data_IF_751345125182
#
_entry.id   IF_751345125182
#
_cell.length_a   1.000
_cell.length_b   1.000
_cell.length_c   1.000
_cell.angle_alpha   90.00
_cell.angle_beta   90.00
_cell.angle_gamma   90.00
#
_symmetry.space_group_name_H-M   'P 1'
#
loop_
_entity.id
_entity.type
_entity.pdbx_description
1 polymer ?
#
# COMPACT_ATOMS: atom_id res chain seq x y z
N UNK A 1 -20.54 -20.89 20.11
CA UNK A 1 -21.03 -19.79 18.73
C UNK A 1 -22.31 -20.44 18.17
N UNK A 2 -22.98 -20.00 17.96
CA UNK A 2 -24.03 -20.26 17.93
C UNK A 2 -24.45 -21.34 16.24
N UNK A 3 -25.12 -22.66 16.33
CA UNK A 3 -24.72 -23.60 15.21
C UNK A 3 -24.91 -22.93 13.50
N UNK A 4 -26.22 -21.96 13.77
CA UNK A 4 -26.99 -21.11 12.58
C UNK A 4 -26.19 -20.37 12.35
N UNK A 5 -25.19 -19.42 13.21
CA UNK A 5 -24.38 -18.56 12.71
C UNK A 5 -23.32 -19.29 11.97
N UNK A 6 -22.60 -20.12 12.62
CA UNK A 6 -21.09 -20.72 11.80
C UNK A 6 -21.99 -21.74 10.62
N UNK A 7 -23.14 -21.93 10.64
CA UNK A 7 -23.49 -22.34 9.09
C UNK A 7 -23.18 -21.20 8.14
N UNK A 8 -24.16 -19.97 8.51
CA UNK A 8 -24.49 -19.15 7.92
C UNK A 8 -22.67 -18.16 7.20
N UNK A 9 -21.74 -18.25 8.43
CA UNK A 9 -20.59 -18.12 8.28
C UNK A 9 -20.00 -18.74 6.97
N UNK A 10 -20.08 -19.79 7.35
CA UNK A 10 -19.55 -21.10 6.21
C UNK A 10 -19.89 -20.96 4.44
N UNK A 11 -21.17 -20.63 4.35
CA UNK A 11 -21.72 -20.26 3.25
C UNK A 11 -21.37 -18.90 2.62
N UNK A 12 -21.57 -18.06 3.43
CA UNK A 12 -20.99 -16.67 3.25
C UNK A 12 -18.99 -16.49 2.23
N UNK A 13 -18.47 -17.28 3.51
CA UNK A 13 -17.15 -17.85 2.95
C UNK A 13 -16.90 -18.56 1.73
N UNK A 14 -18.03 -19.73 1.24
CA UNK A 14 -18.01 -19.93 0.35
C UNK A 14 -18.28 -19.58 -0.91
N UNK A 15 -19.20 -18.73 -0.56
CA UNK A 15 -19.72 -17.58 -2.10
C UNK A 15 -18.62 -16.58 -2.04
N UNK A 16 -18.37 -16.29 -1.41
CA UNK A 16 -17.23 -15.10 -1.43
C UNK A 16 -16.17 -15.40 -1.89
N UNK A 17 -15.61 -17.04 -1.65
CA UNK A 17 -14.41 -17.51 -2.21
C UNK A 17 -14.75 -17.23 -4.10
N UNK A 18 -15.40 -17.37 -4.72
CA UNK A 18 -16.03 -17.29 -6.04
C UNK A 18 -15.64 -15.83 -6.29
N UNK A 19 -16.18 -14.78 -5.59
CA UNK A 19 -16.40 -13.97 -6.38
C UNK A 19 -14.31 -13.31 -6.13
N UNK A 20 -14.15 -13.59 -4.73
CA UNK A 20 -12.67 -13.24 -4.88
C UNK A 20 -12.00 -14.15 -5.98
N UNK A 21 -11.94 -14.87 -6.08
CA UNK A 21 -11.64 -15.51 -7.51
C UNK A 21 -11.46 -14.75 -8.55
N UNK A 22 -12.53 -14.05 -8.97
CA UNK A 22 -12.77 -13.10 -9.75
C UNK A 22 -11.63 -11.55 -10.19
N UNK A 23 -11.23 -11.23 -8.84
CA UNK A 23 -9.84 -10.49 -8.58
C UNK A 23 -10.63 -8.64 -8.74
N UNK A 24 -11.85 -8.47 -8.55
CA UNK A 24 -12.29 -7.30 -9.56
C UNK A 24 -12.69 -6.67 -8.07
N UNK A 25 -12.06 -6.91 -7.00
CA UNK A 25 -12.28 -6.01 -5.93
C UNK A 25 -13.62 -6.46 -5.51
N UNK A 26 -13.42 -6.56 -3.87
CA UNK A 26 -14.62 -6.87 -2.60
C UNK A 26 -14.91 -5.59 -2.56
N UNK A 27 -16.65 -5.50 -2.14
CA UNK A 27 -17.23 -5.01 -2.06
C UNK A 27 -18.51 -5.93 -1.40
N UNK A 28 -19.18 -5.32 -0.41
CA UNK A 28 -20.38 -5.70 0.41
C UNK A 28 -21.76 -4.88 0.36
N UNK A 29 -22.66 -5.25 0.18
CA UNK A 29 -23.75 -4.21 0.48
C UNK A 29 -24.93 -4.56 1.50
N UNK A 30 -25.24 -3.59 2.57
CA UNK A 30 -25.43 -3.74 3.99
C UNK A 30 -27.04 -3.02 4.05
N UNK A 31 -27.57 -4.12 4.29
CA UNK A 31 -29.11 -3.25 5.14
C UNK A 31 -28.98 -2.89 6.31
N UNK A 32 -27.91 -3.32 7.09
CA UNK A 32 -27.95 -2.80 8.43
C UNK A 32 -26.59 -2.54 8.74
N UNK A 33 -26.13 -1.33 7.92
CA UNK A 33 -24.98 -1.28 8.19
C UNK A 33 -23.99 -0.79 9.95
N UNK A 34 -24.65 -0.61 10.68
CA UNK A 34 -24.68 0.07 11.58
C UNK A 34 -24.21 -1.23 12.31
N UNK A 35 -25.24 -2.52 12.29
CA UNK A 35 -24.87 -3.61 12.91
C UNK A 35 -23.79 -4.45 12.53
N UNK A 36 -23.42 -4.09 11.54
CA UNK A 36 -22.00 -4.73 10.49
C UNK A 36 -20.89 -4.16 10.88
N UNK A 37 -20.89 -2.59 11.40
CA UNK A 37 -19.76 -2.04 12.29
C UNK A 37 -19.55 -2.86 13.68
N UNK A 38 -21.01 -2.89 14.16
CA UNK A 38 -20.62 -3.36 15.44
C UNK A 38 -19.91 -4.58 15.49
N UNK A 39 -20.60 -5.85 14.58
CA UNK A 39 -20.33 -6.56 14.16
C UNK A 39 -18.89 -6.96 13.98
N UNK A 40 -18.54 -5.91 13.23
CA UNK A 40 -16.69 -6.21 13.28
C UNK A 40 -15.67 -6.34 14.67
N UNK A 41 -16.70 -5.20 15.64
CA UNK A 41 -15.92 -4.85 16.52
C UNK A 41 -16.14 -5.76 17.70
N UNK A 42 -16.81 -6.57 17.74
CA UNK A 42 -17.28 -7.59 18.05
C UNK A 42 -16.68 -9.01 17.54
N UNK A 43 -16.35 -9.29 16.75
CA UNK A 43 -15.50 -10.16 15.90
C UNK A 43 -13.79 -10.02 16.20
N UNK A 44 -13.95 -8.62 17.00
CA UNK A 44 -12.62 -8.43 16.62
C UNK A 44 -11.58 -8.46 15.09
N UNK A 45 -12.48 -7.54 15.04
CA UNK A 45 -11.72 -7.47 12.92
C UNK A 45 -11.11 -6.00 13.34
N UNK A 46 -9.56 -6.09 13.18
CA UNK A 46 -8.85 -4.36 13.10
C UNK A 46 -9.37 -4.22 11.51
N UNK A 47 -10.01 -3.07 11.76
CA UNK A 47 -10.40 -2.37 10.38
C UNK A 47 -10.34 -0.67 11.10
N UNK A 48 -10.31 -0.03 9.69
CA UNK A 48 -10.57 1.66 9.42
C UNK A 48 -11.52 1.96 8.57
N UNK A 49 -12.06 3.04 8.71
CA UNK A 49 -12.72 3.97 7.71
C UNK A 49 -11.97 4.85 6.92
N UNK A 50 -11.52 4.73 5.52
CA UNK A 50 -10.38 5.44 5.08
C UNK A 50 -10.38 6.65 4.85
N UNK A 51 -11.92 7.40 4.33
CA UNK A 51 -11.81 8.93 4.26
C UNK A 51 -13.40 8.96 4.42
N UNK A 52 -13.77 10.54 4.55
CA UNK A 52 -14.46 11.19 4.84
C UNK A 52 -15.42 10.52 5.75
N UNK A 53 -15.14 10.07 6.86
CA UNK A 53 -15.39 9.73 8.98
C UNK A 53 -16.57 10.46 9.04
N UNK A 54 -16.40 11.87 8.89
CA UNK A 54 -17.15 12.75 9.03
C UNK A 54 -19.06 12.07 8.36
N UNK A 55 -18.96 11.58 7.66
CA UNK A 55 -20.44 12.04 6.62
C UNK A 55 -20.77 10.69 6.53
N UNK A 56 -20.19 9.59 7.44
CA UNK A 56 -20.94 8.08 7.74
C UNK A 56 -21.87 8.13 8.36
N UNK A 57 -22.34 8.93 9.56
CA UNK A 57 -23.61 8.77 10.28
C UNK A 57 -24.53 8.72 8.79
N UNK A 58 -24.42 9.87 8.03
CA UNK A 58 -25.51 10.16 6.90
C UNK A 58 -25.24 8.83 6.19
N UNK A 59 -24.63 8.52 5.88
CA UNK A 59 -24.75 7.04 5.00
C UNK A 59 -25.29 5.88 5.50
N UNK A 60 -25.02 5.88 6.82
CA UNK A 60 -25.23 4.83 7.51
C UNK A 60 -27.09 4.89 8.09
N UNK A 61 -27.40 6.45 7.93
CA UNK A 61 -28.89 6.62 8.15
C UNK A 61 -29.48 6.73 6.70
N UNK A 62 -28.83 6.38 5.53
CA UNK A 62 -28.95 6.86 4.14
C UNK A 62 -29.47 8.12 4.19
N UNK A 63 -29.45 9.19 4.37
CA UNK A 63 -29.69 10.90 4.15
C UNK A 63 -28.75 10.71 2.95
N UNK A 64 -27.57 10.39 2.71
CA UNK A 64 -26.87 10.28 1.49
C UNK A 64 -26.23 9.35 0.96
N UNK A 65 -26.62 9.35 -0.40
CA UNK A 65 -26.34 7.66 -1.10
C UNK A 65 -24.42 8.25 -1.26
N UNK A 66 -24.08 7.23 -1.02
CA UNK A 66 -22.30 6.87 -1.11
C UNK A 66 -22.25 5.98 -0.33
N UNK A 67 -20.67 5.39 -0.66
CA UNK A 67 -19.98 4.17 -0.16
C UNK A 67 -19.09 4.53 0.72
N UNK A 68 -19.10 3.42 1.86
CA UNK A 68 -17.89 3.24 2.94
C UNK A 68 -16.91 2.47 2.23
N UNK A 69 -15.40 3.27 2.74
CA UNK A 69 -14.15 2.49 2.40
C UNK A 69 -13.56 1.92 3.21
N UNK A 70 -12.88 0.53 3.48
CA UNK A 70 -12.38 0.33 4.61
C UNK A 70 -11.29 -0.16 4.80
N UNK A 71 -10.20 -0.07 5.57
CA UNK A 71 -8.87 -0.96 5.27
C UNK A 71 -9.45 -1.79 6.37
N UNK A 72 -8.95 -3.57 6.02
CA UNK A 72 -9.48 -4.54 7.09
C UNK A 72 -7.57 -4.93 7.27
N UNK A 73 -7.78 -5.99 8.42
CA UNK A 73 -6.20 -6.58 8.61
C UNK A 73 -6.33 -7.95 7.15
N UNK A 74 -5.21 -8.82 7.26
CA UNK A 74 -5.60 -9.83 6.28
C UNK A 74 -5.94 -10.79 7.29
N UNK A 75 -6.36 -12.03 6.20
CA UNK A 75 -7.00 -12.85 6.86
C UNK A 75 -8.62 -12.53 7.70
N UNK A 76 -8.92 -11.57 7.73
CA UNK A 76 -9.95 -11.23 8.48
C UNK A 76 -11.01 -11.66 7.80
N UNK A 77 -11.06 -12.21 6.85
CA UNK A 77 -12.46 -12.66 5.83
C UNK A 77 -13.31 -13.41 6.35
N UNK A 78 -13.24 -14.83 7.00
CA UNK A 78 -14.00 -15.40 8.09
C UNK A 78 -14.70 -15.08 9.40
N UNK A 79 -14.06 -13.91 9.91
CA UNK A 79 -14.40 -13.15 11.79
C UNK A 79 -15.23 -11.86 10.61
N UNK A 80 -15.34 -10.93 9.33
CA UNK A 80 -16.13 -10.54 8.44
C UNK A 80 -17.67 -11.33 8.35
N UNK A 81 -17.00 -12.61 7.65
CA UNK A 81 -18.07 -13.69 7.32
C UNK A 81 -19.22 -13.51 8.69
N UNK A 82 -18.40 -13.58 9.48
CA UNK A 82 -19.86 -13.69 11.13
C UNK A 82 -19.63 -12.54 11.94
N UNK A 83 -19.38 -11.43 11.09
CA UNK A 83 -19.89 -10.10 11.94
C UNK A 83 -21.45 -9.49 10.64
N UNK A 84 -21.22 -10.10 9.75
CA UNK A 84 -22.27 -9.87 9.01
C UNK A 84 -23.31 -10.06 9.44
N UNK A 85 -24.77 -9.07 9.51
CA UNK A 85 -25.87 -9.06 10.02
C UNK A 85 -26.81 -10.23 9.63
N UNK A 86 -27.82 -10.96 10.41
CA UNK A 86 -28.35 -12.66 9.93
C UNK A 86 -29.18 -12.16 9.03
N UNK A 87 -29.98 -10.94 8.78
CA UNK A 87 -30.74 -10.80 7.59
C UNK A 87 -30.56 -9.55 6.96
N UNK A 88 -30.07 -9.84 5.43
CA UNK A 88 -29.68 -8.82 4.61
C UNK A 88 -30.17 -9.17 3.56
N UNK A 89 -31.86 -9.09 3.35
CA UNK A 89 -32.62 -9.54 2.23
C UNK A 89 -33.49 -7.61 1.93
N UNK A 90 -33.70 -7.72 0.74
CA UNK A 90 -34.04 -6.39 0.53
C UNK A 90 -33.39 -5.60 -1.03
N UNK A 91 -33.85 -5.08 -1.92
CA UNK A 91 -33.46 -4.82 -3.00
C UNK A 91 -32.11 -3.70 -3.09
N UNK A 92 -31.28 -3.41 -3.79
CA UNK A 92 -29.50 -3.21 -4.25
C UNK A 92 -30.20 -1.94 -3.74
N UNK A 93 -31.18 -0.92 -4.02
CA UNK A 93 -31.18 0.37 -3.30
C UNK A 93 -31.08 0.87 -2.10
N UNK A 94 -31.70 -0.43 -1.56
CA UNK A 94 -31.94 0.21 0.21
C UNK A 94 -30.65 -0.66 1.13
N UNK A 95 -29.19 -0.87 0.44
CA UNK A 95 -28.48 -1.11 1.05
C UNK A 95 -27.12 0.04 0.55
N UNK A 96 -26.21 -0.08 2.06
CA UNK A 96 -25.11 1.00 1.54
C UNK A 96 -23.97 0.16 1.25
N UNK A 97 -23.17 0.65 0.40
CA UNK A 97 -22.24 -0.06 -0.30
C UNK A 97 -20.64 -0.06 0.92
N UNK A 98 -20.58 -1.16 0.72
CA UNK A 98 -18.76 -1.31 1.55
C UNK A 98 -17.88 -1.41 0.36
N UNK A 99 -17.14 -1.09 0.37
CA UNK A 99 -15.55 -1.33 -0.61
C UNK A 99 -14.56 -1.49 0.67
N UNK A 100 -13.96 -3.03 0.68
CA UNK A 100 -13.33 -3.97 1.30
C UNK A 100 -11.55 -3.96 0.47
N UNK A 101 -10.98 -3.04 1.50
CA UNK A 101 -9.06 -3.69 1.06
C UNK A 101 -8.69 -4.14 2.45
N UNK A 102 -7.88 -5.16 1.90
CA UNK A 102 -7.01 -5.65 2.75
C UNK A 102 -5.19 -4.66 2.44
N UNK A 103 -4.57 -4.67 4.11
CA UNK A 103 -3.08 -4.46 4.09
C UNK A 103 -2.26 -5.35 3.32
N UNK A 104 -2.32 -6.60 2.98
CA UNK A 104 -1.40 -7.25 1.85
C UNK A 104 -2.11 -7.34 0.79
N UNK A 105 -3.05 -6.40 0.01
CA UNK A 105 -3.61 -6.76 -1.36
C UNK A 105 -4.15 -8.24 -1.89
N UNK A 106 -4.61 -9.26 -0.56
CA UNK A 106 -4.13 -10.16 -1.10
C UNK A 106 -5.50 -11.27 -1.06
N UNK A 107 -6.04 -12.44 -1.45
CA UNK A 107 -7.47 -13.17 -1.53
C UNK A 107 -8.41 -12.13 -1.95
N UNK A 108 -8.35 -11.14 -2.92
CA UNK A 108 -9.56 -10.78 -3.91
C UNK A 108 -9.90 -9.49 -2.89
N UNK A 109 -9.40 -8.60 -1.76
CA UNK A 109 -9.59 -7.82 -0.73
C UNK A 109 -8.44 -6.80 -1.42
N UNK A 110 -8.30 -7.39 -2.62
CA UNK A 110 -6.92 -6.20 -3.42
C UNK A 110 -7.51 -4.49 -4.04
N UNK A 111 -7.10 -3.82 -4.31
CA UNK A 111 -7.41 -2.55 -5.19
C UNK A 111 -6.40 -2.70 -6.29
N UNK A 112 -7.26 -3.22 -7.78
CA UNK A 112 -6.72 -3.41 -8.32
C UNK A 112 -5.58 -4.48 -8.44
N UNK A 113 -5.88 -5.29 -7.83
CA UNK A 113 -4.79 -6.53 -7.92
C UNK A 113 -3.36 -6.27 -7.01
N UNK A 114 -3.56 -4.45 -6.56
CA UNK A 114 -2.30 -4.39 -5.51
C UNK A 114 -2.89 -3.91 -4.30
N UNK A 115 -2.10 -3.93 -3.27
CA UNK A 115 -2.32 -3.56 -1.92
C UNK A 115 -3.19 -2.00 -2.22
N UNK A 116 -4.35 -1.65 -1.42
CA UNK A 116 -4.35 -0.02 -1.03
C UNK A 116 -3.45 1.10 -0.69
N UNK A 117 -3.14 0.35 -0.13
CA UNK A 117 -1.77 1.31 0.60
C UNK A 117 -0.41 0.22 0.55
N UNK A 118 0.74 0.46 0.48
CA UNK A 118 1.94 -0.12 0.84
C UNK A 118 1.66 -0.84 2.18
N UNK A 119 2.46 -2.21 2.31
CA UNK A 119 1.80 -2.78 3.38
C UNK A 119 1.84 -2.62 4.67
N UNK A 120 3.41 -2.20 5.18
CA UNK A 120 3.46 -1.33 6.35
C UNK A 120 3.11 -0.35 6.67
N UNK A 121 2.32 0.80 5.75
CA UNK A 121 1.32 2.18 5.45
C UNK A 121 0.19 1.68 6.14
N UNK A 122 -0.34 0.68 5.06
CA UNK A 122 -1.94 -0.16 5.74
C UNK A 122 -1.76 -0.70 6.97
N UNK A 123 -0.76 -1.04 7.54
CA UNK A 123 -0.43 -2.25 8.79
C UNK A 123 -0.53 -0.80 9.59
N UNK A 124 0.21 0.30 9.67
CA UNK A 124 0.71 1.43 10.73
C UNK A 124 -1.01 1.99 10.91
N UNK A 125 -1.43 2.22 9.28
CA UNK A 125 -2.90 2.53 10.03
C UNK A 125 -4.09 1.90 10.47
N UNK A 126 -4.19 0.39 10.85
CA UNK A 126 -4.86 -0.37 11.23
C UNK A 126 -4.39 -0.05 12.51
N UNK A 127 -2.92 0.00 12.92
CA UNK A 127 -2.77 -0.27 14.40
C UNK A 127 -2.92 1.02 15.60
N UNK A 128 -2.51 2.06 14.38
CA UNK A 128 -2.64 3.62 14.87
C UNK A 128 -4.62 3.59 15.15
N UNK A 129 -5.60 2.91 14.27
CA UNK A 129 -6.77 3.62 13.99
C UNK A 129 -7.00 4.12 15.69
N UNK A 130 -8.37 5.01 15.23
CA UNK A 130 -9.36 5.81 16.16
C UNK A 130 -10.29 5.45 16.45
N UNK A 131 -10.99 4.76 17.77
CA UNK A 131 -12.06 4.76 17.93
C UNK A 131 -12.96 6.20 17.80
N UNK A 132 -13.63 6.00 16.78
CA UNK A 132 -14.50 7.48 16.73
C UNK A 132 -15.76 7.56 18.07
N UNK A 133 -16.10 9.00 18.36
CA UNK A 133 -16.95 8.51 19.67
C UNK A 133 -18.37 7.84 18.94
N UNK A 134 -18.72 8.06 17.68
CA UNK A 134 -20.23 7.95 16.64
C UNK A 134 -19.75 6.29 17.08
N UNK A 135 -19.10 5.76 17.13
CA UNK A 135 -18.94 3.95 17.27
C UNK A 135 -18.38 3.40 16.45
N UNK A 136 -17.48 3.62 15.73
CA UNK A 136 -16.66 3.22 14.29
C UNK A 136 -14.79 4.04 14.41
N UNK A 137 -14.11 2.69 13.83
CA UNK A 137 -12.79 3.09 13.46
C UNK A 137 -12.67 4.19 12.59
N UNK A 138 -11.91 4.90 12.69
CA UNK A 138 -11.09 6.09 11.80
C UNK A 138 -9.64 5.78 11.82
N UNK A 139 -9.01 6.38 10.60
CA UNK A 139 -7.30 6.97 10.45
C UNK A 139 -7.53 7.79 11.50
N UNK A 140 -6.18 7.73 12.66
CA UNK A 140 -5.75 8.89 13.43
C UNK A 140 -5.33 10.43 13.18
N UNK A 141 -6.03 11.00 13.50
CA UNK A 141 -5.51 12.46 12.81
C UNK A 141 -4.20 12.57 12.53
N UNK A 142 -3.61 12.36 12.81
CA UNK A 142 -1.92 12.34 12.11
C UNK A 142 -1.68 11.87 10.50
N UNK A 143 -2.55 11.25 10.50
CA UNK A 143 -2.55 9.93 9.49
C UNK A 143 -3.16 10.41 8.42
N UNK A 144 -4.49 11.05 8.56
CA UNK A 144 -5.68 10.90 8.22
C UNK A 144 -5.54 11.76 6.82
N UNK A 145 -5.10 13.23 7.00
CA UNK A 145 -4.67 13.87 5.68
C UNK A 145 -3.89 13.52 4.84
N UNK A 146 -2.67 13.09 5.22
CA UNK A 146 -1.71 12.50 4.56
C UNK A 146 -2.31 11.01 3.76
N UNK A 147 -3.18 9.64 4.44
CA UNK A 147 -3.72 8.76 3.31
C UNK A 147 -5.14 9.73 2.55
N UNK A 148 -5.89 10.41 2.96
CA UNK A 148 -6.80 11.46 2.03
C UNK A 148 -5.90 11.82 0.73
N UNK A 149 -4.82 12.87 1.06
CA UNK A 149 -4.24 13.23 -0.41
C UNK A 149 -3.24 12.31 -0.96
N UNK A 150 -2.82 11.34 -0.63
CA UNK A 150 -2.42 9.56 -1.04
C UNK A 150 -3.20 9.45 -2.45
N UNK A 151 -4.69 9.50 -1.54
CA UNK A 151 -6.01 8.69 -2.39
C UNK A 151 -6.09 9.79 -3.75
N UNK A 152 -6.21 11.05 -3.53
CA UNK A 152 -6.63 12.37 -4.64
C UNK A 152 -5.50 11.82 -5.59
N UNK A 153 -3.71 11.96 -5.14
CA UNK A 153 -3.08 12.02 -6.13
C UNK A 153 -2.75 10.82 -6.75
N UNK A 154 -2.83 9.38 -6.17
CA UNK A 154 -2.09 8.16 -6.44
C UNK A 154 -3.48 7.53 -7.21
N UNK A 155 -4.71 7.67 -6.46
CA UNK A 155 -5.93 6.52 -6.66
C UNK A 155 -7.07 7.17 -7.76
N UNK A 156 -7.29 8.56 -7.72
CA UNK A 156 -8.20 9.30 -8.66
C UNK A 156 -7.14 10.12 -9.80
N UNK A 157 -5.84 10.47 -9.05
CA UNK A 157 -5.61 10.88 -10.31
C UNK A 157 -5.89 12.08 -10.81
N UNK A 158 -5.87 12.73 -11.91
CA UNK A 158 -7.00 13.40 -12.63
C UNK A 158 -8.42 13.68 -12.41
N UNK A 159 -8.79 12.19 -12.45
CA UNK A 159 -10.25 12.60 -11.93
C UNK A 159 -10.56 12.59 -10.45
N UNK A 160 -9.47 13.42 -9.92
CA UNK A 160 -9.99 13.75 -8.14
C UNK A 160 -10.40 15.51 -8.93
N UNK A 161 -10.07 15.82 -10.29
CA UNK A 161 -10.27 17.55 -10.34
C UNK A 161 -9.04 18.18 -10.10
N UNK A 162 -7.85 17.64 -9.33
CA UNK A 162 -6.74 18.83 -9.38
C UNK A 162 -6.19 18.69 -10.89
N UNK A 163 -5.75 20.03 -11.16
CA UNK A 163 -4.03 19.99 -12.34
C UNK A 163 -3.26 19.29 -12.06
N UNK A 164 -3.13 19.15 -13.39
CA UNK A 164 -1.51 17.98 -13.37
C UNK A 164 -0.18 18.70 -13.16
N UNK A 165 -0.22 20.22 -13.05
CA UNK A 165 0.52 20.79 -12.50
C UNK A 165 0.50 22.49 -12.04
N UNK A 166 1.24 23.01 -11.27
CA UNK A 166 1.01 24.23 -10.95
C UNK A 166 1.03 25.18 -12.29
N UNK A 167 0.59 26.05 -11.58
CA UNK A 167 -0.29 27.33 -13.00
C UNK A 167 -0.89 26.48 -14.60
N UNK A 168 -1.40 25.04 -14.47
CA UNK A 168 -2.27 24.69 -15.89
C UNK A 168 -3.62 25.58 -15.49
N UNK A 169 -4.32 25.74 -16.72
CA UNK A 169 -5.37 26.37 -16.72
C UNK A 169 -6.30 25.46 -15.84
N UNK A 170 -7.58 26.48 -15.65
CA UNK A 170 -8.57 25.57 -15.11
C UNK A 170 -9.52 24.59 -15.89
N UNK A 171 -9.21 25.03 -17.48
CA UNK A 171 -9.93 24.24 -18.30
C UNK A 171 -9.35 22.87 -18.46
N UNK A 172 -8.09 22.85 -17.96
CA UNK A 172 -6.83 21.27 -18.00
C UNK A 172 -7.51 20.52 -16.92
N UNK A 173 -8.50 20.55 -16.45
CA UNK A 173 -9.11 19.94 -15.03
C UNK A 173 -10.06 18.96 -15.93
N UNK A 174 -10.17 17.50 -15.21
CA UNK A 174 -11.15 16.57 -15.89
C UNK A 174 -12.12 16.83 -14.54
N UNK A 175 -13.34 16.71 -15.31
CA UNK A 175 -14.54 16.99 -14.79
C UNK A 175 -14.62 15.50 -13.41
N UNK A 176 -14.50 16.22 -12.15
CA UNK A 176 -14.77 15.21 -10.92
C UNK A 176 -15.63 14.96 -10.48
N UNK A 177 -16.31 13.86 -9.96
CA UNK A 177 -17.46 13.15 -9.12
C UNK A 177 -17.72 14.55 -8.19
N UNK A 178 -17.07 15.14 -7.71
CA UNK A 178 -17.16 15.70 -6.33
C UNK A 178 -16.25 17.07 -6.65
N UNK A 179 -16.55 18.21 -5.68
CA UNK A 179 -15.22 18.84 -5.56
C UNK A 179 -14.68 18.26 -4.56
N UNK A 180 -13.86 17.67 -4.80
CA UNK A 180 -12.62 17.07 -4.23
C UNK A 180 -11.49 17.92 -2.98
N UNK A 181 -11.02 18.86 -4.09
CA UNK A 181 -10.40 20.08 -3.69
C UNK A 181 -10.86 21.05 -2.50
N UNK A 182 -11.88 21.15 -2.71
CA UNK A 182 -13.00 22.46 -1.49
C UNK A 182 -13.24 21.31 0.04
N UNK A 183 -13.39 19.71 -0.53
CA UNK A 183 -13.04 18.50 0.43
C UNK A 183 -11.93 18.71 1.32
N UNK A 184 -11.35 18.54 0.49
CA UNK A 184 -9.22 18.22 1.42
C UNK A 184 -10.02 19.68 2.04
N UNK A 185 -9.65 20.92 1.61
CA UNK A 185 -9.96 21.77 3.05
C UNK A 185 -10.73 21.88 3.72
N UNK A 186 -11.74 21.47 4.22
CA UNK A 186 -12.92 21.35 4.84
C UNK A 186 -11.94 20.15 5.97
N UNK A 187 -11.70 18.71 5.62
CA UNK A 187 -10.96 18.09 6.54
C UNK A 187 -9.95 18.74 7.27
N UNK A 188 -8.95 19.27 6.80
CA UNK A 188 -7.62 19.90 6.58
C UNK A 188 -8.21 20.96 7.82
N UNK A 189 -8.90 21.98 7.89
CA UNK A 189 -9.46 22.80 8.72
C UNK A 189 -10.21 21.62 9.96
N UNK A 190 -11.20 20.72 9.88
CA UNK A 190 -11.56 19.82 10.94
C UNK A 190 -10.74 19.28 12.03
N UNK A 191 -9.63 19.10 11.21
CA UNK A 191 -8.23 18.57 11.64
C UNK A 191 -7.57 18.76 12.40
N UNK A 192 -7.38 20.65 12.02
CA UNK A 192 -6.79 21.58 12.61
C UNK A 192 -5.20 21.33 12.22
N UNK A 193 -4.92 21.04 10.84
CA UNK A 193 -3.88 20.68 10.18
C UNK A 193 -3.70 22.17 8.85
N UNK A 194 -2.90 22.95 8.99
CA UNK A 194 -2.76 23.84 7.97
C UNK A 194 -1.95 22.89 6.50
N UNK A 195 -2.50 23.43 5.29
CA UNK A 195 -2.37 22.92 4.18
C UNK A 195 -1.53 23.74 3.05
N UNK A 196 -0.95 23.38 2.50
CA UNK A 196 -0.01 24.50 1.67
C UNK A 196 -0.83 24.23 0.41
N UNK A 197 -0.89 25.56 -0.27
CA UNK A 197 -2.09 25.42 -1.60
C UNK A 197 -1.96 24.30 -2.44
N UNK A 198 -2.78 22.81 -1.93
CA UNK A 198 -2.38 21.69 -2.84
C UNK A 198 -3.84 21.59 -3.79
N UNK A 199 -3.19 22.64 -5.61
CA UNK A 199 -4.20 22.55 -6.36
C UNK A 199 -3.90 22.18 -7.56
N UNK A 200 -2.29 21.24 -7.35
CA UNK A 200 -2.54 20.70 -8.56
C UNK A 200 -1.82 18.75 -7.92
N UNK A 201 -1.80 18.33 -9.09
CA UNK A 201 -1.34 16.42 -8.09
C UNK A 201 0.62 16.56 -7.87
N UNK A 202 1.13 17.44 -8.65
CA UNK A 202 2.81 17.61 -7.94
C UNK A 202 2.54 18.43 -7.30
N UNK A 203 1.87 19.35 -6.36
CA UNK A 203 1.73 20.10 -5.21
C UNK A 203 1.77 19.03 -4.12
N UNK A 204 0.53 17.95 -4.55
CA UNK A 204 0.60 17.07 -3.60
C UNK A 204 1.44 15.85 -3.00
N UNK A 205 2.02 16.00 -4.60
CA UNK A 205 3.03 14.66 -4.48
C UNK A 205 4.01 15.10 -3.81
N UNK A 206 4.87 16.38 -3.70
CA UNK A 206 5.78 17.64 -3.13
C UNK A 206 5.10 17.16 -1.63
N UNK A 207 3.94 17.93 -1.32
CA UNK A 207 3.64 17.64 -0.03
C UNK A 207 3.80 15.77 0.84
N UNK A 208 3.34 14.97 -0.10
CA UNK A 208 3.43 13.83 0.32
C UNK A 208 4.72 13.30 0.46
N UNK A 209 5.68 13.76 0.16
CA UNK A 209 7.57 13.49 0.21
C UNK A 209 7.38 14.24 1.73
N UNK A 210 6.79 15.28 1.66
CA UNK A 210 7.53 16.04 2.91
C UNK A 210 6.67 15.22 4.42
N UNK A 211 5.67 14.85 3.81
CA UNK A 211 5.32 14.09 5.17
C UNK A 211 5.50 12.41 5.24
N UNK A 212 6.14 11.96 4.66
CA UNK A 212 7.15 10.65 4.02
C UNK A 212 5.69 9.64 3.83
N UNK A 213 5.16 10.34 2.75
CA UNK A 213 3.39 9.32 2.54
C UNK A 213 3.48 9.44 0.75
N UNK A 214 4.20 9.93 0.01
CA UNK A 214 4.14 9.47 -1.55
C UNK A 214 4.59 8.15 -1.37
N UNK A 215 4.09 7.87 -2.81
CA UNK A 215 4.37 6.48 -3.70
C UNK A 215 5.79 5.97 -3.69
N UNK A 216 5.89 4.83 -3.19
CA UNK A 216 7.23 4.01 -3.30
C UNK A 216 7.36 3.89 -4.72
N UNK A 217 8.74 4.28 -5.07
CA UNK A 217 9.54 4.97 -6.45
C UNK A 217 9.25 3.22 -7.56
N UNK A 218 9.34 2.44 -6.90
CA UNK A 218 9.37 0.82 -7.80
C UNK A 218 7.71 0.86 -8.15
N UNK A 219 7.00 1.60 -7.35
CA UNK A 219 5.24 1.27 -7.20
C UNK A 219 4.95 2.05 -8.36
N UNK A 220 5.46 3.10 -8.93
CA UNK A 220 5.03 3.93 -9.82
C UNK A 220 4.73 3.39 -11.36
N UNK A 221 5.65 2.52 -12.07
CA UNK A 221 6.17 2.02 -13.00
C UNK A 221 4.83 0.82 -12.55
N UNK A 222 4.62 0.27 -11.24
CA UNK A 222 3.74 -1.20 -11.31
C UNK A 222 2.69 -1.05 -11.03
N UNK A 223 2.25 -0.02 -10.92
CA UNK A 223 0.49 0.66 -10.50
C UNK A 223 -0.36 -0.09 -11.89
N UNK A 224 -1.34 -0.46 -11.69
CA UNK A 224 -2.27 -0.98 -12.45
C UNK A 224 -2.67 -0.35 -13.76
N UNK A 225 -2.79 0.92 -13.89
CA UNK A 225 -3.62 1.54 -14.45
C UNK A 225 -2.11 3.39 -14.62
N UNK A 226 -1.47 2.41 -15.58
CA UNK A 226 -0.65 3.87 -15.85
C UNK A 226 -1.18 5.08 -16.82
N UNK A 227 -0.97 6.39 -16.27
CA UNK A 227 -1.87 7.38 -17.09
C UNK A 227 -0.74 8.55 -17.21
N UNK A 228 -0.61 9.44 -17.67
CA UNK A 228 0.28 10.91 -17.94
C UNK A 228 0.80 11.21 -16.76
N UNK A 229 -0.01 11.10 -15.73
CA UNK A 229 0.67 11.84 -14.22
C UNK A 229 1.35 10.87 -13.69
N UNK A 230 1.47 9.42 -13.65
CA UNK A 230 1.88 8.44 -13.23
C UNK A 230 3.59 8.22 -14.05
N UNK A 231 3.17 8.87 -15.40
CA UNK A 231 4.85 9.25 -16.32
C UNK A 231 5.61 10.36 -15.77
N UNK A 232 4.57 11.12 -15.58
CA UNK A 232 4.99 12.84 -15.35
C UNK A 232 6.09 12.31 -13.76
N UNK A 233 5.32 11.76 -12.64
CA UNK A 233 5.96 11.80 -11.88
C UNK A 233 7.31 10.61 -12.01
N UNK A 234 7.08 9.45 -12.61
CA UNK A 234 8.03 8.64 -13.04
C UNK A 234 9.47 9.74 -12.94
N UNK A 235 8.98 10.26 -14.22
CA UNK A 235 10.35 11.54 -14.39
C UNK A 235 10.87 11.82 -13.82
N UNK A 236 10.02 12.82 -13.11
CA UNK A 236 10.57 13.69 -12.02
C UNK A 236 11.85 13.23 -11.24
N UNK A 237 11.33 12.01 -10.61
CA UNK A 237 11.94 11.17 -9.56
C UNK A 237 13.38 10.26 -10.29
N UNK A 238 13.09 10.20 -11.76
CA UNK A 238 14.18 9.87 -12.18
C UNK A 238 15.26 10.68 -12.22
N UNK A 239 14.79 11.94 -12.81
CA UNK A 239 15.40 12.93 -13.17
C UNK A 239 16.53 13.43 -11.50
N UNK A 240 15.56 13.92 -10.45
CA UNK A 240 16.26 13.88 -9.27
C UNK A 240 17.42 12.86 -8.77
N UNK A 241 16.74 11.53 -9.07
CA UNK A 241 17.56 10.56 -8.69
C UNK A 241 19.06 10.63 -9.59
N UNK A 242 19.19 10.63 -10.77
CA UNK A 242 20.07 10.84 -11.66
C UNK A 242 21.06 12.59 -11.28
N UNK A 243 20.61 13.38 -11.22
CA UNK A 243 20.79 14.53 -10.76
C UNK A 243 21.63 14.41 -9.02
N UNK A 244 21.62 13.86 -8.49
CA UNK A 244 22.22 13.51 -7.36
C UNK A 244 23.65 13.01 -7.38
N UNK A 245 23.10 11.82 -8.44
CA UNK A 245 24.17 10.24 -8.75
C UNK A 245 24.53 10.69 -10.15
N UNK A 246 24.96 11.30 -10.62
CA UNK A 246 25.53 11.83 -11.95
C UNK A 246 26.52 10.75 -13.36
N UNK A 247 27.24 10.18 -11.74
CA UNK A 247 27.99 9.20 -12.35
C UNK A 247 28.17 7.57 -11.72
N UNK A 248 26.96 7.20 -11.23
CA UNK A 248 26.56 5.87 -11.43
C UNK A 248 26.96 4.82 -12.42
N UNK A 249 27.39 3.72 -12.39
CA UNK A 249 27.11 2.90 -13.70
C UNK A 249 25.85 2.36 -14.07
N UNK A 250 25.98 2.40 -15.31
CA UNK A 250 24.79 2.27 -16.12
C UNK A 250 24.29 0.69 -15.84
N UNK A 251 25.12 -0.39 -15.26
CA UNK A 251 24.75 -1.90 -15.06
C UNK A 251 24.57 -1.96 -13.58
N UNK A 252 24.71 -0.76 -12.86
CA UNK A 252 24.68 -1.11 -11.26
C UNK A 252 23.20 -1.54 -10.67
N UNK A 253 23.45 -2.81 -10.05
CA UNK A 253 22.22 -3.04 -9.21
C UNK A 253 22.19 -3.66 -8.07
N UNK A 254 21.32 -3.08 -7.28
CA UNK A 254 21.06 -3.38 -5.95
C UNK A 254 20.13 -4.59 -5.81
N UNK A 255 20.46 -5.54 -5.04
CA UNK A 255 19.70 -6.70 -4.68
C UNK A 255 19.66 -6.47 -2.84
N UNK A 256 18.37 -6.55 -2.21
CA UNK A 256 17.90 -6.70 -0.83
C UNK A 256 17.81 -8.63 -0.64
N UNK A 257 18.65 -8.66 0.17
CA UNK A 257 18.34 -9.92 0.97
C UNK A 257 17.23 -9.96 1.70
N UNK A 258 16.11 -11.25 2.05
CA UNK A 258 14.97 -10.66 3.14
C UNK A 258 16.08 -12.14 4.51
N UNK A 259 15.04 -11.60 5.71
CA UNK A 259 15.57 -12.33 6.76
C UNK A 259 15.70 -14.11 6.71
N UNK A 260 14.38 -14.34 5.92
CA UNK A 260 14.93 -16.04 5.60
C UNK A 260 16.23 -16.29 5.16
N UNK A 261 16.75 -15.46 4.35
CA UNK A 261 18.31 -15.66 3.66
C UNK A 261 18.95 -16.01 4.82
N UNK A 262 18.83 -15.23 5.70
CA UNK A 262 20.14 -15.09 7.00
C UNK A 262 20.21 -16.63 7.84
N UNK A 263 18.55 -16.87 8.33
CA UNK A 263 17.89 -17.74 9.18
C UNK A 263 18.47 -18.97 7.94
N UNK A 264 18.42 -18.73 6.99
CA UNK A 264 19.17 -20.32 6.13
C UNK A 264 20.50 -20.23 5.68
N UNK A 265 21.55 -19.03 6.18
CA UNK A 265 22.62 -18.85 5.61
C UNK A 265 22.84 -18.71 3.96
N UNK A 266 21.94 -18.41 3.45
CA UNK A 266 22.17 -18.51 1.65
C UNK A 266 22.83 -17.15 1.23
N UNK A 267 23.24 -16.32 2.16
CA UNK A 267 23.37 -14.98 2.07
C UNK A 267 25.17 -15.84 1.07
N UNK A 268 26.00 -16.06 1.30
CA UNK A 268 27.12 -16.28 0.40
C UNK A 268 26.65 -17.06 -1.10
N UNK A 269 25.65 -17.94 -1.14
CA UNK A 269 25.21 -18.57 -2.31
C UNK A 269 25.08 -17.55 -2.98
N UNK A 270 23.97 -16.78 -2.82
CA UNK A 270 24.01 -15.43 -3.27
C UNK A 270 25.31 -14.72 -3.63
N UNK A 271 25.77 -14.42 -3.36
CA UNK A 271 27.19 -13.66 -3.37
C UNK A 271 27.86 -14.50 -4.35
N UNK A 272 28.16 -15.45 -4.02
CA UNK A 272 29.14 -16.32 -5.12
C UNK A 272 28.17 -16.41 -6.36
N UNK A 273 26.93 -16.64 -6.49
CA UNK A 273 25.95 -16.85 -7.81
C UNK A 273 26.55 -14.89 -8.63
N UNK A 274 25.97 -14.43 -7.69
CA UNK A 274 26.67 -12.96 -8.40
C UNK A 274 27.67 -12.87 -9.14
N UNK A 275 28.83 -13.30 -8.24
CA UNK A 275 30.45 -13.04 -8.76
C UNK A 275 30.47 -14.35 -9.86
N UNK A 276 29.95 -15.45 -9.77
CA UNK A 276 30.19 -15.54 -11.36
C UNK A 276 29.35 -15.06 -12.57
N UNK A 277 28.90 -13.83 -12.52
CA UNK A 277 28.07 -13.36 -13.83
C UNK A 277 28.70 -12.14 -13.64
N UNK A 278 28.93 -11.22 -12.86
CA UNK A 278 29.35 -10.02 -12.49
C UNK A 278 30.29 -9.62 -11.15
N UNK A 279 30.52 -8.04 -10.70
CA UNK A 279 31.37 -7.59 -10.02
C UNK A 279 30.53 -7.71 -8.83
N UNK A 280 30.73 -7.89 -7.21
CA UNK A 280 29.89 -7.52 -6.06
C UNK A 280 31.02 -6.20 -5.47
N UNK A 281 30.17 -5.02 -5.62
CA UNK A 281 30.63 -4.45 -4.83
C UNK A 281 30.64 -3.97 -3.60
N UNK A 282 29.72 -3.99 -3.05
CA UNK A 282 29.51 -3.57 -1.55
C UNK A 282 28.78 -5.18 -1.18
N UNK A 283 28.84 -5.55 0.26
CA UNK A 283 27.84 -6.23 1.04
C UNK A 283 27.88 -5.53 2.41
N UNK A 284 26.36 -5.10 2.60
CA UNK A 284 26.17 -4.73 3.91
C UNK A 284 24.98 -5.05 4.23
N UNK A 285 24.92 -5.36 5.95
CA UNK A 285 23.92 -5.70 6.55
C UNK A 285 22.92 -4.18 6.91
N UNK A 286 21.94 -4.79 7.21
CA UNK A 286 20.96 -3.03 7.38
C UNK A 286 20.50 -2.90 8.57
N UNK A 287 20.90 -2.04 9.09
CA UNK A 287 20.57 -1.26 10.46
C UNK A 287 18.86 -0.96 10.50
N UNK A 288 18.43 -1.33 12.30
CA UNK A 288 16.98 -0.49 11.85
C UNK A 288 17.16 0.32 11.29
N UNK A 289 17.50 1.48 11.58
CA UNK A 289 16.80 2.83 10.90
C UNK A 289 16.51 2.60 8.98
N UNK A 290 17.31 1.62 8.63
CA UNK A 290 17.77 1.28 7.01
C UNK A 290 16.55 0.46 6.14
N UNK A 291 16.34 -0.37 7.65
CA UNK A 291 15.14 -1.51 7.35
C UNK A 291 13.59 -0.81 7.69
N UNK A 292 13.74 0.21 8.60
CA UNK A 292 12.45 0.47 8.46
C UNK A 292 12.27 1.96 7.74
N UNK A 293 13.35 2.62 6.76
CA UNK A 293 13.26 3.25 5.89
C UNK A 293 12.80 2.15 4.43
N UNK A 294 13.59 1.21 4.38
CA UNK A 294 13.13 0.35 2.69
C UNK A 294 11.61 -0.05 3.25
N UNK A 295 11.45 -0.69 4.04
CA UNK A 295 9.55 -1.15 4.72
C UNK A 295 8.67 -0.44 4.47
N UNK A 296 8.90 1.19 4.30
CA UNK A 296 8.65 2.27 4.29
C UNK A 296 8.40 2.87 3.04
N UNK A 297 9.36 3.26 2.46
CA UNK A 297 9.61 3.80 1.47
C UNK A 297 9.59 2.87 -0.23
N UNK A 298 10.10 1.67 0.14
CA UNK A 298 9.64 0.66 -0.76
C UNK A 298 8.93 -0.21 -1.04
N UNK A 299 8.09 -1.09 -2.10
CA UNK A 299 6.97 -2.05 -2.21
C UNK A 299 8.16 -3.24 -1.98
N UNK A 300 9.70 -3.38 -2.33
CA UNK A 300 10.45 -4.13 -2.15
C UNK A 300 9.76 -5.96 -2.80
N UNK A 301 8.71 -6.24 -4.22
CA UNK A 301 8.12 -6.91 -4.20
C UNK A 301 6.86 -7.66 -3.13
N UNK A 302 6.65 -6.75 -2.34
CA UNK A 302 5.82 -7.14 -1.16
C UNK A 302 6.69 -7.50 -0.55
N UNK A 303 6.74 -6.92 0.71
CA UNK A 303 7.70 -7.42 1.71
C UNK A 303 7.09 -8.33 2.93
N UNK A 304 5.75 -8.76 2.36
CA UNK A 304 4.86 -9.82 3.01
C UNK A 304 5.10 -11.42 2.62
N UNK A 305 5.76 -12.30 3.69
CA UNK A 305 5.97 -13.59 3.30
C UNK A 305 5.37 -14.20 2.42
N UNK A 306 5.15 -15.13 1.70
CA UNK A 306 4.09 -15.72 0.78
C UNK A 306 3.05 -16.30 1.67
N UNK A 307 3.56 -17.61 2.31
CA UNK A 307 2.76 -18.49 3.32
C UNK A 307 1.91 -18.16 4.17
N UNK A 308 2.94 -17.11 5.00
CA UNK A 308 2.19 -17.03 6.34
C UNK A 308 1.75 -15.33 6.71
N UNK A 309 2.01 -14.44 5.79
CA UNK A 309 1.45 -13.53 5.78
C UNK A 309 2.47 -12.13 7.23
N UNK A 310 3.15 -13.00 7.51
CA UNK A 310 4.17 -12.39 8.38
C UNK A 310 5.21 -11.24 7.53
N UNK A 311 5.51 -9.80 7.97
CA UNK A 311 6.68 -9.45 7.62
C UNK A 311 7.53 -9.91 7.23
N UNK A 312 8.18 -9.97 5.96
CA UNK A 312 9.87 -10.67 5.47
C UNK A 312 10.81 -9.42 5.31
N UNK A 313 11.04 -8.91 6.63
CA UNK A 313 12.14 -7.61 6.91
C UNK A 313 13.48 -8.26 5.76
N UNK A 314 13.62 -6.66 4.90
CA UNK A 314 14.95 -6.65 4.33
C UNK A 314 15.88 -6.90 5.61
N UNK A 315 16.81 -7.79 4.98
CA UNK A 315 18.04 -8.16 5.96
C UNK A 315 19.45 -7.55 5.61
N UNK A 316 20.09 -8.14 4.30
CA UNK A 316 21.36 -7.26 3.97
C UNK A 316 21.18 -6.93 2.35
N UNK A 317 21.80 -5.91 1.94
CA UNK A 317 22.05 -5.26 0.89
C UNK A 317 23.36 -5.57 0.20
N UNK A 318 22.80 -5.47 -1.07
CA UNK A 318 24.09 -5.98 -1.94
C UNK A 318 24.05 -5.22 -3.15
N UNK A 319 25.18 -4.35 -3.34
CA UNK A 319 25.60 -3.49 -4.46
C UNK A 319 26.17 -4.44 -5.86
N UNK A 320 25.95 -4.51 -6.19
CA UNK A 320 27.07 -5.22 -7.57
C UNK A 320 26.63 -4.55 -9.40
N UNK A 321 27.67 -4.48 -9.83
CA UNK A 321 27.55 -4.52 -11.67
C UNK A 321 27.53 -5.63 -11.93
N UNK A 322 25.76 -6.00 -12.95
CA UNK A 322 26.40 -7.40 -13.70
C UNK A 322 26.12 -6.86 -15.15
N UNK A 323 25.98 -7.88 -16.12
CA UNK A 323 26.15 -7.50 -17.73
C UNK A 323 24.67 -7.05 -17.80
N UNK A 324 24.42 -5.89 -18.93
CA UNK A 324 22.97 -5.45 -18.69
C UNK A 324 22.25 -6.09 -19.45
N UNK A 325 21.26 -6.40 -19.48
CA UNK A 325 19.70 -7.18 -19.31
C UNK A 325 20.00 -8.56 -18.52
N UNK A 326 21.05 -8.72 -17.67
CA UNK A 326 21.33 -10.55 -16.90
C UNK A 326 20.59 -10.33 -15.44
N UNK A 327 20.22 -8.98 -15.06
CA UNK A 327 19.72 -8.89 -13.25
C UNK A 327 18.96 -9.85 -13.58
N UNK A 328 17.57 -9.41 -14.59
CA UNK A 328 16.19 -10.54 -14.35
C UNK A 328 16.38 -11.92 -14.65
N UNK A 329 16.96 -12.43 -14.92
CA UNK A 329 17.53 -13.73 -15.39
C UNK A 329 18.59 -14.53 -14.13
N UNK A 330 19.50 -13.47 -13.70
CA UNK A 330 20.13 -13.97 -12.57
C UNK A 330 19.33 -13.76 -11.51
N UNK A 331 18.64 -12.80 -11.17
CA UNK A 331 17.40 -13.25 -10.02
C UNK A 331 16.37 -13.68 -9.83
N UNK A 332 15.85 -14.38 -11.09
CA UNK A 332 15.19 -16.05 -11.31
C UNK A 332 15.59 -17.10 -11.06
N UNK A 333 17.36 -16.95 -11.55
CA UNK A 333 18.13 -18.12 -11.29
C UNK A 333 18.35 -18.79 -9.65
N UNK A 334 18.16 -17.15 -8.64
CA UNK A 334 18.59 -17.46 -7.83
C UNK A 334 17.66 -17.93 -6.91
N UNK A 335 16.21 -17.14 -7.16
CA UNK A 335 14.38 -17.63 -6.38
C UNK A 335 14.52 -19.10 -6.64
N UNK A 336 14.89 -19.44 -8.07
CA UNK A 336 14.38 -20.73 -8.76
C UNK A 336 15.81 -21.93 -7.70
N UNK A 337 16.46 -21.22 -7.18
CA UNK A 337 17.48 -22.44 -6.76
C UNK A 337 16.98 -22.76 -5.13
N UNK A 338 16.77 -21.26 -4.35
CA UNK A 338 16.78 -20.78 -3.06
C UNK A 338 15.43 -21.83 -3.01
N UNK A 339 14.32 -21.33 -3.71
CA UNK A 339 12.80 -22.05 -3.74
C UNK A 339 13.10 -24.06 -3.75
N UNK A 340 13.88 -24.18 -4.33
CA UNK A 340 14.07 -25.51 -4.57
C UNK A 340 14.37 -26.42 -3.51
N UNK A 341 15.48 -25.70 -2.56
CA UNK A 341 16.19 -26.48 -1.45
C UNK A 341 15.21 -26.08 -0.04
N UNK A 342 14.59 -24.88 -0.16
CA UNK A 342 14.19 -24.08 1.08
C UNK A 342 12.34 -24.24 1.14
N UNK A 343 11.58 -24.60 -0.66
CA UNK A 343 10.35 -23.91 -0.44
C UNK A 343 10.31 -22.72 -0.84
N UNK A 344 8.84 -22.17 -1.42
CA UNK A 344 9.02 -21.19 -2.19
C UNK A 344 8.27 -19.72 -1.08
N UNK A 345 9.39 -19.15 -1.44
CA UNK A 345 9.51 -17.39 -0.61
C UNK A 345 9.64 -16.78 -1.67
N UNK A 346 9.76 -15.77 -0.94
CA UNK A 346 10.25 -13.98 -0.94
C UNK A 346 11.65 -13.73 -0.73
N UNK A 347 12.55 -14.71 -1.41
CA UNK A 347 13.88 -14.52 -0.74
C UNK A 347 14.96 -13.15 -0.97
N UNK A 348 14.97 -12.83 -1.88
CA UNK A 348 15.49 -11.35 -2.24
C UNK A 348 14.57 -10.67 -3.54
N UNK A 349 14.85 -9.21 -3.19
CA UNK A 349 14.23 -8.16 -4.17
C UNK A 349 15.39 -7.76 -4.86
N UNK A 350 15.47 -7.33 -5.95
CA UNK A 350 16.56 -6.67 -6.74
C UNK A 350 16.13 -5.61 -7.84
N UNK A 351 16.62 -4.67 -7.79
CA UNK A 351 16.42 -3.35 -8.84
C UNK A 351 15.86 -3.91 -10.52
N UNK A 352 15.37 -3.18 -10.71
CA UNK A 352 15.06 -3.57 -12.44
C UNK A 352 15.74 -2.78 -12.99
N UNK A 353 16.11 -1.50 -12.82
CA UNK A 353 16.63 -0.71 -13.82
C UNK A 353 17.70 0.16 -12.83
N UNK A 354 18.92 1.20 -13.52
CA UNK A 354 19.18 1.91 -12.85
C UNK A 354 18.66 3.05 -11.85
N UNK A 355 17.78 3.29 -12.25
CA UNK A 355 17.08 4.59 -11.63
C UNK A 355 16.36 3.84 -10.25
N UNK A 356 15.82 3.09 -10.02
CA UNK A 356 15.44 1.66 -9.41
C UNK A 356 16.65 1.90 -8.01
N UNK A 357 18.03 1.13 -8.65
CA UNK A 357 18.93 1.24 -7.94
C UNK A 357 19.97 2.51 -7.37
N UNK A 358 19.41 3.47 -8.07
CA UNK A 358 20.33 4.99 -6.85
C UNK A 358 18.90 5.51 -6.32
N UNK A 359 17.78 4.76 -6.77
CA UNK A 359 16.77 4.88 -5.36
C UNK A 359 16.82 4.15 -3.72
N UNK A 360 17.14 2.78 -4.21
CA UNK A 360 17.94 2.07 -3.39
C UNK A 360 19.00 2.40 -2.38
N UNK A 361 19.82 2.92 -3.21
CA UNK A 361 20.80 3.83 -3.10
C UNK A 361 20.43 4.86 -2.09
N UNK A 362 20.23 5.62 -2.30
CA UNK A 362 19.68 6.66 -1.35
C UNK A 362 18.84 6.85 -0.48
N UNK A 363 17.84 5.70 -0.43
CA UNK A 363 17.03 4.86 0.56
C UNK A 363 18.25 4.72 2.02
N UNK A 364 19.30 4.18 1.75
CA UNK A 364 20.02 3.64 2.68
C UNK A 364 21.01 4.41 3.11
N UNK A 365 21.51 5.42 2.05
CA UNK A 365 22.73 6.27 2.57
C UNK A 365 22.28 8.02 2.47
N UNK A 366 20.77 8.24 2.97
CA UNK A 366 20.42 9.80 3.27
C UNK A 366 19.45 9.56 4.27
N UNK A 367 19.25 10.32 4.63
CA UNK A 367 18.67 11.11 5.93
C UNK A 367 16.86 11.80 5.47
N UNK A 368 16.81 12.18 4.11
CA UNK A 368 16.34 12.41 3.30
C UNK A 368 14.68 11.82 3.42
N UNK A 369 15.00 10.73 3.00
CA UNK A 369 13.55 9.73 3.41
C UNK A 369 13.29 9.71 4.69
N UNK A 370 12.73 10.54 5.52
CA UNK A 370 11.92 10.30 6.82
C UNK A 370 11.21 9.23 6.86
N UNK A 371 10.94 8.27 8.18
CA UNK A 371 9.79 7.62 8.21
C UNK A 371 9.53 8.29 9.65
N UNK A 372 7.86 7.92 9.43
CA UNK A 372 7.19 8.27 10.65
C UNK A 372 7.65 7.56 11.97
N UNK A 373 7.52 7.93 12.97
CA UNK A 373 8.02 7.24 14.55
C UNK A 373 6.94 5.76 14.55
N UNK A 374 7.29 4.96 13.70
CA UNK A 374 6.77 3.84 13.92
C UNK A 374 7.11 3.20 15.46
N UNK A 375 6.64 3.06 16.35
CA UNK A 375 6.30 2.86 17.54
C UNK A 375 6.97 1.39 17.46
N UNK A 376 8.73 1.36 17.65
CA UNK A 376 9.01 -0.47 17.78
C UNK A 376 7.94 -1.04 19.12
N UNK A 377 8.16 -2.02 18.15
CA UNK A 377 6.95 -2.86 19.08
C UNK A 377 5.39 -3.68 18.48
N UNK A 378 5.72 -4.14 17.20
CA UNK A 378 5.31 -5.32 16.64
C UNK A 378 5.90 -6.56 16.07
#
# INVERSE_FOLDING_TARGET
MNPIKALLTRLRLARWRKKLKADKGFSLRLRNPAAFLQGLAREDVAYVVLRWYDDVPQVLSRQVVDDIDLLVEHGSLPRIAAAMPFFNLGRKAQKVKFDLYSDSGRTGLSYRQLPYYPPVRARHLLDRRQLDPRGWYRIAPADYLPALVYHLTYHKRQASGLRMLPGDSDASRQTAKKDYRQRLLEEARREGVALPPLDSLLECHQWLLEQAWAIPFDLIRRWPDQDAWLDHVHALETARLHTRTPQAPHNLVILVTRQETREHQHEQHIVDTLARHGTVLQRQPLNPDQVRRLLWWARGGNWLATKHYALSAPDTLITCQLPAGAAASIKAELRKSLSRQHGKQNWLHGTDDLAEALYYQHLISRDDYRTPFLTAGQ
#
